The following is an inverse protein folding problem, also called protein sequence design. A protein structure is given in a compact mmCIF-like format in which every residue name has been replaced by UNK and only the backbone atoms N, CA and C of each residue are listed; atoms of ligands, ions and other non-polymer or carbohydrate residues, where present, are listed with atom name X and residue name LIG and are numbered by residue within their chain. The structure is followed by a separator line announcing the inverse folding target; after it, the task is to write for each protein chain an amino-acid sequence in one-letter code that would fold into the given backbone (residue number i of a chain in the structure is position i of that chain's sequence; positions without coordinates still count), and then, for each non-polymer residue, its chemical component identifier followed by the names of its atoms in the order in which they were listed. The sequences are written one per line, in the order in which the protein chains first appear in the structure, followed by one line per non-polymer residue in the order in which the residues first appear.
data_IF_161097768338
#
_entry.id   IF_161097768338
#
_cell.length_a   1.000
_cell.length_b   1.000
_cell.length_c   1.000
_cell.angle_alpha   90.00
_cell.angle_beta   90.00
_cell.angle_gamma   90.00
#
_symmetry.space_group_name_H-M   'P 1'
#
loop_
_entity.id
_entity.type
_entity.pdbx_description
1 polymer ?
#
# COMPACT_ATOMS: atom_id res chain seq x y z
N UNK A 1 -1.51 5.26 -5.80
CA UNK A 1 -1.22 3.82 -6.04
C UNK A 1 -2.86 3.28 -5.28
N UNK A 2 -2.94 2.62 -6.67
CA UNK A 2 -4.31 1.49 -6.46
C UNK A 2 -4.11 0.16 -6.10
N UNK A 3 -4.09 -0.51 -5.40
CA UNK A 3 -3.45 -2.13 -5.97
C UNK A 3 -4.51 -3.16 -5.62
N UNK A 4 -5.54 -3.66 -6.13
CA UNK A 4 -6.49 -4.84 -6.46
C UNK A 4 -6.11 -5.96 -5.62
N UNK A 5 -6.89 -6.67 -4.98
CA UNK A 5 -6.52 -7.71 -4.37
C UNK A 5 -6.37 -8.90 -6.03
N UNK A 6 -4.82 -9.98 -5.82
CA UNK A 6 -4.82 -10.69 -7.09
C UNK A 6 -4.35 -11.81 -6.13
N UNK A 7 -5.01 -12.90 -6.33
CA UNK A 7 -4.96 -13.92 -5.65
C UNK A 7 -3.60 -14.78 -6.15
N UNK A 8 -3.70 -14.34 -7.37
CA UNK A 8 -1.90 -15.07 -7.71
C UNK A 8 -0.34 -14.25 -7.58
N UNK A 9 -0.93 -13.36 -6.47
CA UNK A 9 0.25 -12.41 -5.95
C UNK A 9 0.89 -13.11 -4.50
N UNK A 10 1.75 -13.78 -4.01
CA UNK A 10 2.10 -13.80 -3.05
C UNK A 10 2.88 -13.03 -2.18
N UNK A 11 2.92 -12.44 -0.64
CA UNK A 11 3.00 -11.51 -0.08
C UNK A 11 4.57 -11.15 -0.72
N UNK A 12 5.56 -12.33 -0.93
CA UNK A 12 6.78 -12.03 -1.79
C UNK A 12 7.09 -11.36 -2.25
N UNK A 13 5.92 -11.86 -3.41
CA UNK A 13 6.30 -11.07 -4.95
C UNK A 13 5.78 -9.60 -4.89
N UNK A 14 4.66 -9.35 -4.18
CA UNK A 14 3.91 -8.51 -4.18
C UNK A 14 4.76 -7.35 -2.93
N UNK A 15 5.48 -7.60 -2.58
CA UNK A 15 6.15 -6.73 -1.51
C UNK A 15 7.94 -6.41 -2.16
N UNK A 16 8.66 -7.60 -3.34
CA UNK A 16 9.75 -6.99 -4.14
C UNK A 16 8.94 -6.10 -5.06
N UNK A 17 7.88 -6.61 -6.27
CA UNK A 17 7.68 -5.20 -7.11
C UNK A 17 7.02 -3.93 -6.42
N UNK A 18 6.63 -3.83 -5.13
CA UNK A 18 6.35 -2.33 -4.78
C UNK A 18 7.31 -2.01 -4.14
N UNK A 19 8.76 -2.41 -4.02
CA UNK A 19 9.68 -1.85 -3.63
C UNK A 19 10.17 -0.88 -4.51
N UNK A 20 10.92 -1.97 -5.67
CA UNK A 20 11.53 -1.66 -6.80
C UNK A 20 10.80 0.01 -7.32
N UNK A 21 9.28 -0.33 -7.67
CA UNK A 21 8.37 0.46 -8.06
C UNK A 21 8.29 1.99 -7.54
N UNK A 22 8.20 2.14 -5.78
CA UNK A 22 8.24 3.02 -5.29
C UNK A 22 9.71 3.86 -5.21
N UNK A 23 10.56 2.68 -4.86
CA UNK A 23 12.26 3.61 -5.39
C UNK A 23 12.53 4.04 -6.72
N UNK A 24 11.57 3.85 -7.82
CA UNK A 24 11.85 3.96 -8.72
C UNK A 24 11.54 5.46 -9.22
N UNK A 25 10.04 5.30 -8.44
CA UNK A 25 9.03 6.45 -8.40
C UNK A 25 9.91 7.87 -7.90
N UNK A 26 10.61 7.62 -6.64
CA UNK A 26 11.24 8.19 -5.79
C UNK A 26 12.45 9.13 -6.17
N UNK A 27 12.89 7.99 -7.13
CA UNK A 27 14.43 8.51 -7.42
C UNK A 27 14.00 9.31 -9.28
N UNK A 28 13.12 9.03 -9.59
CA UNK A 28 12.46 9.89 -11.27
C UNK A 28 11.78 11.20 -10.39
N UNK A 29 10.69 11.61 -9.66
CA UNK A 29 10.52 12.46 -9.34
C UNK A 29 11.31 13.43 -8.02
N UNK A 30 11.76 14.18 -8.08
CA UNK A 30 12.52 15.11 -6.98
C UNK A 30 11.79 15.69 -6.22
N UNK A 31 10.51 15.95 -7.15
CA UNK A 31 9.57 16.82 -5.49
C UNK A 31 8.68 15.99 -5.49
N UNK A 32 8.58 15.04 -5.27
CA UNK A 32 7.49 13.79 -4.42
C UNK A 32 8.01 13.87 -3.14
N UNK A 33 7.03 14.20 -2.24
CA UNK A 33 7.52 13.68 -0.86
C UNK A 33 6.33 12.62 -0.40
N UNK A 34 5.77 12.13 -0.67
CA UNK A 34 4.79 11.08 -0.56
C UNK A 34 4.10 10.08 -1.53
N UNK A 35 4.16 8.94 -1.31
CA UNK A 35 3.46 8.04 -2.26
C UNK A 35 2.15 7.14 -1.47
N UNK A 36 1.30 6.75 -1.57
CA UNK A 36 0.03 6.71 -0.96
C UNK A 36 -0.42 5.80 -2.13
N UNK A 37 -0.96 4.25 -1.36
CA UNK A 37 -1.18 3.27 -1.30
C UNK A 37 -3.01 3.07 -0.74
N UNK A 38 -3.63 2.51 -1.50
CA UNK A 38 -5.17 2.28 -0.69
C UNK A 38 -5.61 0.51 -1.14
N UNK A 39 -6.02 0.41 -0.22
CA UNK A 39 -6.87 -0.94 -0.19
C UNK A 39 -7.80 -1.19 0.77
N UNK A 40 -8.36 -2.31 0.50
CA UNK A 40 -9.45 -2.65 1.44
C UNK A 40 -9.52 -3.53 2.24
N UNK A 41 -10.18 -3.64 3.52
CA UNK A 41 -9.97 -4.37 4.89
C UNK A 41 -9.96 -5.91 4.47
N UNK A 42 -11.01 -5.96 3.86
CA UNK A 42 -10.98 -7.65 3.16
C UNK A 42 -9.52 -7.83 2.32
N UNK A 43 -8.87 -7.45 2.36
CA UNK A 43 -7.25 -7.84 1.83
C UNK A 43 -6.36 -7.20 2.56
N UNK A 44 -6.42 -8.31 3.55
CA UNK A 44 -5.14 -8.60 4.94
C UNK A 44 -3.68 -8.93 4.11
N UNK A 45 -3.88 -9.82 2.58
CA UNK A 45 -2.50 -9.52 2.36
C UNK A 45 -1.76 -8.42 2.02
N UNK A 46 -2.19 -7.21 1.50
CA UNK A 46 -2.08 -6.41 1.16
C UNK A 46 -1.26 -5.46 2.18
N UNK A 47 -2.59 -5.46 3.23
CA UNK A 47 -2.40 -4.20 4.22
C UNK A 47 -1.22 -4.91 5.08
N UNK A 48 -0.74 -6.28 4.91
CA UNK A 48 0.27 -6.53 5.77
C UNK A 48 1.79 -6.77 4.83
N UNK A 49 1.45 -6.22 3.55
CA UNK A 49 2.95 -5.70 2.55
C UNK A 49 3.09 -4.62 2.96
N UNK A 50 1.81 -3.52 2.67
CA UNK A 50 2.22 -2.29 3.16
C UNK A 50 2.70 -2.26 4.35
N UNK A 51 2.50 -2.86 5.38
CA UNK A 51 3.46 -2.42 7.19
C UNK A 51 4.60 -2.62 6.69
N UNK A 52 5.25 -4.10 6.35
CA UNK A 52 6.15 -4.81 6.08
C UNK A 52 7.35 -3.70 5.29
N UNK A 53 6.66 -2.86 4.24
CA UNK A 53 7.09 -1.95 3.15
C UNK A 53 7.58 -0.85 4.52
N UNK A 54 6.76 -0.57 5.40
CA UNK A 54 7.14 0.47 6.31
C UNK A 54 6.14 1.19 5.78
N UNK A 55 5.01 1.60 5.28
CA UNK A 55 4.09 2.45 4.76
C UNK A 55 3.42 2.40 6.03
N UNK A 56 2.59 3.75 6.66
CA UNK A 56 2.33 3.98 7.61
C UNK A 56 0.74 4.03 7.71
N UNK A 57 -0.25 3.56 8.41
CA UNK A 57 -1.84 3.37 8.23
C UNK A 57 -2.06 4.97 7.94
N UNK A 58 -2.85 5.69 7.24
CA UNK A 58 -2.89 7.14 7.18
C UNK A 58 -4.67 7.52 7.47
N UNK A 59 -5.08 6.34 6.96
CA UNK A 59 -6.68 6.36 7.08
C UNK A 59 -7.14 5.80 7.20
N UNK A 60 -8.53 5.55 6.94
CA UNK A 60 -9.66 4.14 6.93
C UNK A 60 -11.34 4.86 7.09
N UNK A 61 -11.92 4.80 5.49
CA UNK A 61 -13.22 4.99 5.65
C UNK A 61 -14.10 3.48 5.68
N UNK A 62 -14.79 3.23 6.55
CA UNK A 62 -15.60 2.43 7.33
C UNK A 62 -16.70 2.04 6.26
N UNK A 63 -17.13 1.36 5.94
CA UNK A 63 -18.07 0.58 5.67
C UNK A 63 -18.48 1.08 4.01
N UNK A 64 -17.30 1.28 3.02
CA UNK A 64 -17.59 2.08 2.00
C UNK A 64 -17.71 0.89 0.74
N UNK A 65 -17.31 0.11 1.30
CA UNK A 65 -16.85 -1.11 -0.19
C UNK A 65 -17.97 -2.20 0.31
N UNK A 66 -18.69 -2.54 -0.54
CA UNK A 66 -19.72 -3.66 -0.30
C UNK A 66 -18.91 -4.77 -1.45
N UNK A 67 -18.76 -6.32 -0.76
CA UNK A 67 -18.69 -6.98 -1.51
C UNK A 67 -19.71 -8.64 -0.85
N UNK A 68 -20.02 -9.50 -1.61
CA UNK A 68 -20.44 -11.24 -1.25
C UNK A 68 -21.09 -11.17 0.17
N UNK A 69 -21.81 -9.30 0.43
CA UNK A 69 -22.87 -9.72 1.25
C UNK A 69 -22.51 -8.77 2.26
N UNK A 70 -21.21 -8.54 2.24
CA UNK A 70 -20.77 -7.62 4.00
C UNK A 70 -19.66 -6.44 3.11
N UNK A 71 -19.98 -5.46 4.43
CA UNK A 71 -19.30 -3.92 4.16
C UNK A 71 -17.95 -4.50 4.63
N UNK A 72 -17.18 -3.39 3.55
CA UNK A 72 -15.53 -3.06 4.28
C UNK A 72 -15.43 -1.96 3.84
N UNK A 73 -14.16 -1.55 4.83
CA UNK A 73 -13.98 -0.29 4.81
C UNK A 73 -12.39 -0.11 4.01
N UNK A 74 -12.27 1.00 3.28
CA UNK A 74 -10.97 1.67 2.65
C UNK A 74 -10.14 2.05 3.44
N UNK A 75 -8.54 1.10 3.02
CA UNK A 75 -7.40 1.74 4.14
C UNK A 75 -6.53 2.18 2.97
N UNK A 76 -6.07 3.30 4.00
CA UNK A 76 -5.00 4.23 3.03
C UNK A 76 -3.78 3.79 3.87
N UNK A 77 -2.65 3.62 2.94
CA UNK A 77 -1.49 3.71 3.54
C UNK A 77 -0.19 4.94 2.86
N UNK A 78 0.35 5.52 3.35
CA UNK A 78 1.57 6.24 2.29
C UNK A 78 2.77 6.16 3.77
N UNK A 79 3.78 6.51 2.73
CA UNK A 79 5.05 6.65 2.96
C UNK A 79 5.73 8.00 2.56
N UNK A 80 6.60 8.48 3.44
CA UNK A 80 7.08 9.52 2.80
C UNK A 80 8.48 9.58 2.47
N UNK A 81 9.26 10.46 1.56
CA UNK A 81 10.35 9.88 1.20
C UNK A 81 11.34 10.09 1.75
N UNK A 82 11.44 10.76 2.97
CA UNK A 82 12.01 10.60 4.32
C UNK A 82 12.61 9.38 4.88
N UNK A 83 11.08 8.68 4.74
CA UNK A 83 10.74 7.60 5.96
C UNK A 83 11.31 6.48 4.70
N UNK A 84 11.15 6.58 3.57
CA UNK A 84 11.30 5.57 2.81
C UNK A 84 12.58 5.55 2.72
N UNK A 85 13.72 6.51 2.19
CA UNK A 85 15.86 6.59 2.24
C UNK A 85 15.91 5.98 3.50
N UNK A 86 15.66 6.20 4.33
CA UNK A 86 15.79 6.17 6.03
C UNK A 86 15.39 4.55 6.39
N UNK A 87 15.07 3.62 5.68
CA UNK A 87 14.42 2.50 6.26
C UNK A 87 15.29 1.55 5.88
N UNK A 88 15.70 0.27 6.59
CA UNK A 88 16.43 -0.45 6.25
C UNK A 88 16.30 -1.69 5.39
#
# INVERSE_FOLDING_TARGET
IVIYDNQLWSQGIATTALTKWVDAIFQETDALEHIGMTTWSGNGGMMAVAEKLGFLKEGQIRKVRYYQGQYYDSVKYGVLREEWNTRA
#
